data_IF_129387667373
#
_entry.id   IF_129387667373
#
_cell.length_a   1.000
_cell.length_b   1.000
_cell.length_c   1.000
_cell.angle_alpha   90.00
_cell.angle_beta   90.00
_cell.angle_gamma   90.00
#
_symmetry.space_group_name_H-M   'P 1'
#
loop_
_entity.id
_entity.type
_entity.pdbx_description
1 polymer ?
#
# COMPACT_ATOMS: atom_id res chain seq x y z
N UNK A 1 -39.53 -6.29 -28.97
CA UNK A 1 -39.28 -6.80 -27.54
C UNK A 1 -39.38 -5.47 -26.46
N UNK A 2 -40.49 -5.82 -25.36
CA UNK A 2 -41.01 -4.52 -24.24
C UNK A 2 -40.13 -4.43 -22.91
N UNK A 3 -39.03 -3.38 -23.52
CA UNK A 3 -38.32 -2.69 -22.03
C UNK A 3 -39.67 -3.00 -20.72
N UNK A 4 -39.18 -3.67 -19.89
CA UNK A 4 -40.40 -3.97 -18.83
C UNK A 4 -39.69 -2.59 -18.08
N UNK A 5 -39.92 -1.56 -18.06
CA UNK A 5 -39.67 0.13 -17.01
C UNK A 5 -39.44 0.03 -15.98
N UNK A 6 -40.29 -1.25 -14.57
CA UNK A 6 -40.33 -1.97 -13.63
C UNK A 6 -38.63 -2.01 -13.49
N UNK A 7 -38.33 -2.90 -14.43
CA UNK A 7 -37.08 -3.83 -14.01
C UNK A 7 -35.83 -2.34 -14.01
N UNK A 8 -35.89 -1.37 -15.05
CA UNK A 8 -35.32 -0.32 -15.20
C UNK A 8 -35.13 0.90 -13.85
N UNK A 9 -36.22 1.10 -13.12
CA UNK A 9 -36.99 1.73 -12.13
C UNK A 9 -36.04 1.08 -10.83
N UNK A 10 -36.55 -0.63 -10.94
CA UNK A 10 -35.75 -1.12 -9.46
C UNK A 10 -34.19 -0.96 -9.47
N UNK A 11 -33.93 -0.63 -10.59
CA UNK A 11 -31.88 -0.56 -10.76
C UNK A 11 -31.83 0.82 -10.48
N UNK A 12 -32.51 2.10 -10.53
CA UNK A 12 -32.52 2.91 -10.30
C UNK A 12 -32.82 3.45 -8.73
N UNK A 13 -33.77 2.99 -8.16
CA UNK A 13 -33.95 2.91 -6.90
C UNK A 13 -32.56 2.25 -6.07
N UNK A 14 -32.33 0.98 -6.73
CA UNK A 14 -30.89 0.56 -5.67
C UNK A 14 -29.80 1.67 -5.51
N UNK A 15 -29.56 1.93 -6.82
CA UNK A 15 -28.51 2.93 -7.17
C UNK A 15 -28.35 4.27 -5.93
N UNK A 16 -30.03 4.67 -5.72
CA UNK A 16 -30.20 5.72 -4.84
C UNK A 16 -30.11 5.71 -3.51
N UNK A 17 -29.87 4.14 -2.85
CA UNK A 17 -29.86 3.33 -2.08
C UNK A 17 -28.49 3.04 -0.90
N UNK A 18 -27.46 3.70 -1.72
CA UNK A 18 -25.79 3.19 -1.70
C UNK A 18 -25.62 5.34 -0.97
N UNK A 19 -24.90 5.46 0.87
CA UNK A 19 -25.01 6.13 1.11
C UNK A 19 -23.92 7.26 0.15
N UNK A 20 -24.11 8.47 -0.12
CA UNK A 20 -23.44 9.56 -1.09
C UNK A 20 -22.31 9.69 -0.14
N UNK A 21 -21.24 8.78 -0.09
CA UNK A 21 -20.22 9.00 0.67
C UNK A 21 -18.88 9.60 -0.27
N UNK A 22 -19.38 9.22 -1.71
CA UNK A 22 -17.69 9.03 -2.18
C UNK A 22 -16.55 10.06 -2.09
N UNK A 23 -16.86 11.12 -2.43
CA UNK A 23 -16.28 12.85 -2.82
C UNK A 23 -16.48 13.55 -1.27
N UNK A 24 -16.94 13.64 -0.54
CA UNK A 24 -17.20 14.70 0.25
C UNK A 24 -16.17 14.27 1.37
N UNK A 25 -15.10 15.87 1.54
CA UNK A 25 -13.95 15.80 1.87
C UNK A 25 -14.32 16.47 3.65
N UNK A 26 -13.55 15.05 4.55
CA UNK A 26 -13.54 15.60 5.66
C UNK A 26 -11.93 15.57 6.45
N UNK A 27 -11.69 16.82 7.43
CA UNK A 27 -10.38 17.12 7.78
C UNK A 27 -10.17 16.02 8.77
N UNK A 28 -9.16 15.44 8.67
CA UNK A 28 -8.59 14.19 9.89
C UNK A 28 -7.64 15.01 11.22
N UNK A 29 -7.53 14.45 12.14
CA UNK A 29 -6.99 15.09 13.39
C UNK A 29 -5.71 15.84 13.33
N UNK A 30 -5.06 15.41 11.89
CA UNK A 30 -3.56 15.73 12.09
C UNK A 30 -3.82 16.91 10.77
N UNK A 31 -4.99 17.76 10.72
CA UNK A 31 -5.51 18.72 9.70
C UNK A 31 -5.56 18.45 8.34
N UNK A 32 -5.23 16.87 7.94
CA UNK A 32 -5.02 16.50 6.18
C UNK A 32 -6.30 16.02 5.76
N UNK A 33 -7.10 16.31 4.82
CA UNK A 33 -8.31 16.43 4.16
C UNK A 33 -8.36 14.50 3.63
N UNK A 34 -9.09 14.29 3.92
CA UNK A 34 -9.76 12.97 3.43
C UNK A 34 -10.60 12.75 3.04
N UNK A 35 -11.48 11.58 2.43
CA UNK A 35 -13.11 11.45 1.87
C UNK A 35 -13.43 10.81 3.83
N UNK A 36 -15.01 11.58 3.74
CA UNK A 36 -16.08 10.84 4.87
C UNK A 36 -15.79 9.55 5.03
N UNK A 37 -15.85 8.33 3.83
CA UNK A 37 -15.67 7.00 4.00
C UNK A 37 -14.62 6.51 4.59
N UNK A 38 -13.62 6.76 4.08
CA UNK A 38 -12.23 6.85 4.27
C UNK A 38 -12.08 7.01 6.11
N UNK A 39 -12.19 7.90 6.83
CA UNK A 39 -12.02 8.62 8.31
C UNK A 39 -13.50 7.36 8.84
N UNK A 40 -14.62 7.11 8.46
CA UNK A 40 -15.60 6.67 9.13
C UNK A 40 -14.91 4.49 8.95
N UNK A 41 -14.27 4.51 8.22
CA UNK A 41 -13.47 3.41 8.30
C UNK A 41 -12.35 3.09 8.95
N UNK A 42 -11.58 3.77 8.95
CA UNK A 42 -10.27 3.69 9.46
C UNK A 42 -9.96 4.63 11.05
N UNK A 43 -10.80 5.33 11.16
CA UNK A 43 -10.42 6.62 12.25
C UNK A 43 -9.27 7.49 11.91
N UNK A 44 -8.69 7.32 11.03
CA UNK A 44 -7.57 8.19 10.34
C UNK A 44 -7.57 8.38 9.16
N UNK A 45 -6.50 9.49 8.31
CA UNK A 45 -5.90 9.95 6.98
C UNK A 45 -5.20 8.49 6.37
N UNK A 46 -4.99 8.41 5.43
CA UNK A 46 -4.03 7.40 4.84
C UNK A 46 -2.48 7.61 5.08
N UNK A 47 -2.36 9.01 4.82
CA UNK A 47 -1.30 9.63 5.81
C UNK A 47 -0.83 9.31 6.97
N UNK A 48 -1.90 9.40 7.80
CA UNK A 48 -1.51 9.11 9.35
C UNK A 48 -1.74 7.51 9.51
N UNK A 49 -2.40 6.88 8.91
CA UNK A 49 -2.24 5.52 8.89
C UNK A 49 -1.01 5.01 8.63
N UNK A 50 -0.74 5.48 7.02
CA UNK A 50 0.86 4.88 7.16
C UNK A 50 2.06 5.23 7.83
N UNK A 51 1.99 6.70 8.72
CA UNK A 51 2.73 7.03 9.65
C UNK A 51 2.86 5.76 11.08
N UNK A 52 1.33 5.39 11.38
CA UNK A 52 1.18 4.71 12.32
C UNK A 52 2.09 3.22 11.71
N UNK A 53 1.85 3.14 10.41
CA UNK A 53 2.63 1.71 10.29
C UNK A 53 4.25 1.83 10.10
N UNK A 54 4.61 2.89 10.01
CA UNK A 54 6.53 2.89 10.21
C UNK A 54 6.95 2.87 11.47
N UNK A 55 6.04 3.58 12.24
CA UNK A 55 6.46 3.68 13.67
C UNK A 55 6.65 2.46 14.22
N UNK A 56 5.30 1.80 13.89
CA UNK A 56 5.54 0.39 14.35
C UNK A 56 6.42 -0.46 13.96
N UNK A 57 7.24 0.09 12.76
CA UNK A 57 8.51 -0.28 12.41
C UNK A 57 9.92 -0.51 12.79
N UNK A 58 10.88 -1.73 13.56
CA UNK A 58 12.39 -1.32 13.56
C UNK A 58 13.01 -0.32 12.64
N UNK A 59 13.70 0.81 12.62
CA UNK A 59 14.33 1.14 11.85
C UNK A 59 14.77 0.75 10.70
N UNK A 60 15.71 -0.46 11.70
CA UNK A 60 16.57 -1.65 10.64
C UNK A 60 15.42 -2.42 9.58
N UNK A 61 14.49 -2.66 9.93
CA UNK A 61 13.97 -3.27 8.76
C UNK A 61 13.33 -2.45 7.66
N UNK A 62 12.76 -1.13 7.93
CA UNK A 62 12.36 -0.28 7.15
C UNK A 62 13.28 0.15 6.36
N UNK A 63 14.77 0.60 6.38
CA UNK A 63 16.22 0.13 5.62
C UNK A 63 16.17 -0.68 4.90
N UNK A 64 15.42 -1.76 4.85
CA UNK A 64 15.53 -3.26 3.87
C UNK A 64 14.35 -3.03 3.40
N UNK A 65 13.35 -2.63 3.73
CA UNK A 65 12.23 -2.08 2.49
C UNK A 65 12.79 -0.84 1.75
N UNK A 66 13.52 0.03 1.68
CA UNK A 66 14.48 1.13 1.06
C UNK A 66 15.03 0.33 0.37
N UNK A 67 16.32 -0.63 0.96
CA UNK A 67 16.88 -1.25 -0.17
C UNK A 67 16.46 -2.54 -1.16
N UNK A 68 15.60 -3.08 -0.97
CA UNK A 68 14.24 -3.69 -1.69
C UNK A 68 13.61 -2.67 -2.74
N UNK A 69 13.74 -1.79 -3.03
CA UNK A 69 12.66 -0.63 -3.68
C UNK A 69 14.16 0.67 -4.28
N UNK A 70 15.32 0.39 -3.73
CA UNK A 70 16.47 1.14 -4.24
C UNK A 70 16.38 2.51 -3.81
N UNK A 71 15.69 2.52 -3.10
CA UNK A 71 15.00 3.93 -2.49
C UNK A 71 15.68 4.49 -1.72
N UNK A 72 17.03 4.72 -2.13
CA UNK A 72 18.45 4.84 -1.04
C UNK A 72 18.57 5.78 -1.39
N UNK A 73 19.37 6.78 -0.85
CA UNK A 73 19.90 8.45 -1.42
C UNK A 73 21.08 8.43 -2.37
N UNK A 74 21.32 7.14 -2.13
CA UNK A 74 22.39 7.01 -3.60
C UNK A 74 21.88 6.83 -4.92
N UNK A 75 20.46 6.57 -5.02
CA UNK A 75 20.25 7.01 -6.05
C UNK A 75 19.01 7.85 -6.42
N UNK A 76 19.38 8.69 -7.94
CA UNK A 76 18.19 9.47 -7.93
C UNK A 76 16.49 9.11 -7.75
N UNK A 77 15.84 9.97 -7.67
CA UNK A 77 14.32 9.17 -7.58
C UNK A 77 14.13 8.80 -8.56
N UNK A 78 14.30 9.18 -9.66
CA UNK A 78 13.85 8.64 -11.02
C UNK A 78 13.82 6.81 -11.06
N UNK A 79 15.20 6.59 -11.01
CA UNK A 79 15.11 5.07 -11.05
C UNK A 79 14.79 4.59 -9.32
N UNK A 80 14.07 4.73 -8.23
CA UNK A 80 13.32 4.35 -7.58
C UNK A 80 12.62 3.42 -7.97
N UNK A 81 12.01 2.25 -7.08
CA UNK A 81 11.52 1.32 -7.83
C UNK A 81 12.01 -0.04 -9.19
N UNK A 82 13.15 0.45 -9.54
CA UNK A 82 13.95 -0.31 -10.42
C UNK A 82 13.81 -1.43 -10.22
N UNK A 83 14.06 -2.03 -8.98
CA UNK A 83 13.49 -3.49 -8.57
C UNK A 83 12.91 -3.30 -7.37
N UNK A 84 11.85 -4.44 -7.41
CA UNK A 84 11.27 -4.88 -6.40
C UNK A 84 11.44 -6.33 -5.60
N UNK A 85 12.80 -6.98 -5.17
CA UNK A 85 13.12 -8.14 -4.84
C UNK A 85 14.32 -7.70 -4.05
N UNK A 86 14.21 -9.38 -2.52
CA UNK A 86 14.74 -9.01 -1.80
C UNK A 86 15.11 -10.38 -1.56
N UNK A 87 16.32 -11.40 -1.63
CA UNK A 87 16.26 -12.48 -1.55
C UNK A 87 17.59 -12.42 0.28
N UNK A 88 16.07 -12.83 0.84
CA UNK A 88 16.89 -13.17 2.53
C UNK A 88 16.67 -14.67 2.67
N UNK A 89 18.37 -14.86 2.95
CA UNK A 89 18.73 -16.06 3.67
C UNK A 89 18.20 -16.52 5.15
N UNK A 90 18.69 -17.59 5.69
CA UNK A 90 18.66 -17.61 6.99
C UNK A 90 18.73 -16.47 7.80
N UNK A 91 17.81 -16.02 8.87
CA UNK A 91 18.55 -15.63 9.85
C UNK A 91 17.95 -13.93 10.33
N UNK A 92 18.59 -12.97 10.76
CA UNK A 92 17.71 -11.91 11.03
C UNK A 92 17.51 -10.89 9.82
N UNK A 93 18.03 -11.13 8.70
CA UNK A 93 17.75 -10.74 7.60
C UNK A 93 16.28 -11.13 7.39
N UNK A 94 15.65 -12.22 7.22
CA UNK A 94 14.37 -13.24 7.24
C UNK A 94 13.64 -12.82 7.85
N UNK A 95 13.71 -12.84 9.37
CA UNK A 95 12.89 -12.09 10.38
C UNK A 95 12.57 -10.69 10.09
N UNK A 96 13.56 -9.93 9.87
CA UNK A 96 13.00 -8.51 9.24
C UNK A 96 12.07 -8.13 8.36
N UNK A 97 12.13 -9.79 6.94
CA UNK A 97 11.32 -9.36 6.09
C UNK A 97 9.79 -10.04 6.80
N UNK A 98 10.04 -10.79 7.91
CA UNK A 98 8.33 -11.14 8.13
C UNK A 98 7.96 -10.06 8.63
N UNK A 99 8.28 -9.56 9.52
CA UNK A 99 8.44 -8.44 10.29
C UNK A 99 7.47 -7.42 9.35
N UNK A 100 8.08 -6.99 7.95
CA UNK A 100 7.31 -6.19 7.20
C UNK A 100 6.26 -6.90 6.28
N UNK A 101 6.31 -8.11 6.16
CA UNK A 101 5.61 -8.93 5.04
C UNK A 101 3.74 -8.97 6.27
N UNK A 102 4.14 -9.10 7.96
CA UNK A 102 3.49 -9.22 8.82
C UNK A 102 2.34 -7.28 8.93
N UNK A 103 3.92 -6.11 8.94
CA UNK A 103 2.50 -5.19 8.51
C UNK A 103 2.48 -4.66 7.21
N UNK A 104 1.97 -5.53 5.93
CA UNK A 104 1.39 -5.57 5.07
C UNK A 104 2.25 -4.79 4.13
N UNK A 105 3.32 -4.09 4.23
CA UNK A 105 4.39 -3.83 3.41
C UNK A 105 5.40 -4.42 2.54
N UNK A 106 5.20 -5.74 2.52
CA UNK A 106 5.86 -6.94 1.87
C UNK A 106 4.80 -8.20 1.79
N UNK A 107 5.77 -8.62 0.65
CA UNK A 107 4.87 -10.57 0.10
C UNK A 107 5.79 -11.09 0.16
N UNK A 108 6.04 -12.28 1.07
CA UNK A 108 7.03 -13.27 0.95
C UNK A 108 6.79 -14.32 -0.75
N UNK A 109 7.48 -14.14 -1.53
CA UNK A 109 7.10 -14.96 -2.77
C UNK A 109 8.26 -16.40 -2.44
N UNK A 110 8.42 -16.85 -3.81
CA UNK A 110 9.19 -18.49 -3.81
C UNK A 110 9.88 -18.78 -3.10
N UNK A 111 9.95 -19.31 -2.08
CA UNK A 111 11.28 -20.36 -1.51
C UNK A 111 12.12 -21.03 -2.77
N UNK A 112 13.58 -20.37 -2.52
CA UNK A 112 14.27 -21.06 -3.71
C UNK A 112 15.78 -21.98 -2.59
N UNK A 113 15.47 -22.95 -2.29
CA UNK A 113 16.64 -23.67 -1.08
C UNK A 113 16.49 -22.59 0.33
N UNK A 114 17.79 -22.13 0.75
CA UNK A 114 17.58 -21.83 1.98
C UNK A 114 16.53 -20.07 1.66
N UNK A 115 16.51 -19.74 0.46
CA UNK A 115 16.50 -18.22 0.13
C UNK A 115 14.90 -18.06 0.22
N UNK A 116 14.80 -17.26 0.53
CA UNK A 116 13.15 -16.90 0.17
C UNK A 116 13.49 -14.69 -0.01
N UNK A 117 12.39 -15.41 -1.52
CA UNK A 117 12.06 -13.71 -2.14
C UNK A 117 11.59 -12.99 -1.17
N UNK A 118 11.38 -11.97 -1.41
CA UNK A 118 10.15 -10.66 -0.96
C UNK A 118 10.04 -9.88 -1.82
N UNK A 119 8.80 -9.20 -1.60
CA UNK A 119 8.84 -8.53 -2.74
C UNK A 119 7.77 -7.38 -1.98
N UNK A 120 8.15 -5.90 -2.47
CA UNK A 120 7.23 -5.01 -1.91
C UNK A 120 5.86 -4.79 -2.23
N UNK A 121 4.96 -4.87 -1.40
CA UNK A 121 3.70 -4.31 -1.76
C UNK A 121 2.97 -2.98 -2.31
N UNK A 122 2.21 -2.49 -2.68
CA UNK A 122 2.00 -1.13 -3.44
C UNK A 122 1.67 -0.29 -1.48
N UNK A 123 1.48 -0.67 -0.73
CA UNK A 123 1.86 -0.11 0.28
C UNK A 123 2.96 0.25 0.98
N UNK A 124 3.45 -0.64 1.11
CA UNK A 124 5.45 -0.97 0.69
C UNK A 124 6.15 0.48 0.35
N UNK A 125 5.88 0.35 -1.09
CA UNK A 125 6.14 1.28 -2.08
C UNK A 125 5.88 2.87 -1.21
N UNK A 126 4.62 3.01 -0.82
CA UNK A 126 4.06 3.95 -0.35
C UNK A 126 5.18 4.54 0.56
N UNK A 127 4.85 3.62 1.65
CA UNK A 127 5.67 3.47 2.71
C UNK A 127 7.61 3.91 2.84
N UNK A 128 8.13 3.78 1.62
CA UNK A 128 9.24 3.94 1.25
C UNK A 128 9.00 5.54 0.52
N UNK A 129 8.30 6.23 0.34
CA UNK A 129 7.95 7.27 -0.46
C UNK A 129 8.42 7.36 -1.64
N UNK A 130 7.93 6.21 -2.54
CA UNK A 130 8.17 6.46 -3.90
C UNK A 130 7.04 6.75 -4.61
N UNK A 131 7.44 7.69 -5.53
CA UNK A 131 6.02 8.53 -6.51
C UNK A 131 5.20 7.60 -7.17
N UNK A 132 3.90 7.79 -8.06
CA UNK A 132 3.33 6.74 -8.88
C UNK A 132 4.01 6.33 -9.91
N UNK A 133 5.27 7.04 -10.22
CA UNK A 133 5.87 6.41 -11.39
C UNK A 133 7.27 5.24 -10.75
N UNK A 134 7.30 5.56 -9.34
CA UNK A 134 8.29 4.88 -9.43
C UNK A 134 7.74 3.47 -8.53
N UNK A 135 6.33 3.78 -8.06
CA UNK A 135 4.93 2.72 -7.75
C UNK A 135 4.84 1.88 -8.85
N UNK A 136 4.93 2.67 -10.48
CA UNK A 136 4.46 1.73 -11.74
C UNK A 136 5.55 1.00 -12.03
N UNK A 137 6.29 1.45 -11.73
CA UNK A 137 8.12 0.19 -12.40
C UNK A 137 8.55 -0.29 -11.04
N UNK A 138 7.84 -0.35 -10.14
CA UNK A 138 8.58 -1.65 -9.01
C UNK A 138 7.28 -2.93 -9.11
N UNK A 139 6.14 -2.41 -9.31
CA UNK A 139 4.52 -3.36 -9.59
C UNK A 139 5.03 -3.99 -10.97
N UNK A 140 5.56 -3.58 -11.87
CA UNK A 140 4.97 -3.98 -13.45
C UNK A 140 6.51 -4.91 -13.45
N UNK A 141 6.83 -6.06 -13.64
CA UNK A 141 7.55 -6.99 -13.85
C UNK A 141 7.30 -7.49 -15.09
#
# INVERSE_FOLDING_TARGET
MMYDLARVERQHLANKKGPVFSLIRKLCACGKASTAKHLAQHGKCAACALAAVRDAILPGDFAKLQHMLGAVKQYPKSKWGWRNYFAAGSGQQHEAMQRLAAAGLATAGRACGDITYFYATRLGCKAAGLDGAGIKRAMED
#
